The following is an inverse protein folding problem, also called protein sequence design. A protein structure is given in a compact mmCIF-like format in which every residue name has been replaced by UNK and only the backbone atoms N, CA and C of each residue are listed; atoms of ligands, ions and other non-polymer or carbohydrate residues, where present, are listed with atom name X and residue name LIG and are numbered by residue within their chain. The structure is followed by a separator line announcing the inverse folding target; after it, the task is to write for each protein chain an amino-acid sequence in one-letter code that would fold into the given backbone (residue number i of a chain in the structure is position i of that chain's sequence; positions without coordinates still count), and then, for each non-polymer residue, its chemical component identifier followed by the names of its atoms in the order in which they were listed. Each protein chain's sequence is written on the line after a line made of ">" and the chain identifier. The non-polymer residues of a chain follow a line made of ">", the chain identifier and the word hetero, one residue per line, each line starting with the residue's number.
data_IF_531088032739
#
_entry.id   IF_531088032739
#
_cell.length_a   1.000
_cell.length_b   1.000
_cell.length_c   1.000
_cell.angle_alpha   90.00
_cell.angle_beta   90.00
_cell.angle_gamma   90.00
#
_symmetry.space_group_name_H-M   'P 1'
#
loop_
_entity.id
_entity.type
_entity.pdbx_description
1 polymer ?
#
# COMPACT_ATOMS: atom_id res chain seq x y z
N UNK A 1 -49.50 -36.02 -29.24
CA UNK A 1 -49.23 -37.15 -28.73
C UNK A 1 -47.66 -37.24 -29.56
N UNK A 2 -47.22 -36.75 -30.41
CA UNK A 2 -46.06 -37.35 -31.31
C UNK A 2 -44.79 -36.28 -30.40
N UNK A 3 -44.95 -35.61 -29.08
CA UNK A 3 -44.03 -34.84 -28.82
C UNK A 3 -43.95 -35.84 -27.35
N UNK A 4 -44.75 -36.52 -26.72
CA UNK A 4 -44.60 -37.31 -25.45
C UNK A 4 -43.34 -38.25 -25.60
N UNK A 5 -43.82 -38.45 -26.65
CA UNK A 5 -42.73 -40.06 -27.41
C UNK A 5 -41.27 -39.38 -27.72
N UNK A 6 -41.45 -38.45 -28.26
CA UNK A 6 -39.87 -37.85 -28.34
C UNK A 6 -39.55 -37.40 -26.97
N UNK A 7 -40.01 -37.03 -26.32
CA UNK A 7 -39.29 -36.21 -24.66
C UNK A 7 -38.98 -37.60 -24.11
N UNK A 8 -39.43 -38.78 -23.97
CA UNK A 8 -39.61 -40.08 -23.27
C UNK A 8 -38.11 -40.77 -23.87
N UNK A 9 -38.12 -40.83 -25.41
CA UNK A 9 -37.21 -41.45 -25.92
C UNK A 9 -35.88 -40.90 -25.28
N UNK A 10 -35.71 -39.46 -25.58
CA UNK A 10 -34.20 -38.22 -25.08
C UNK A 10 -34.39 -38.69 -23.69
N UNK A 11 -35.47 -38.69 -22.88
CA UNK A 11 -35.02 -39.08 -22.00
C UNK A 11 -34.43 -40.18 -20.97
N UNK A 12 -34.30 -41.65 -22.02
CA UNK A 12 -34.07 -42.87 -21.97
C UNK A 12 -32.59 -42.33 -22.03
N UNK A 13 -32.42 -41.95 -23.72
CA UNK A 13 -31.04 -42.11 -24.17
C UNK A 13 -30.12 -41.54 -23.23
N UNK A 14 -30.64 -40.23 -22.37
CA UNK A 14 -30.31 -39.23 -20.95
C UNK A 14 -29.63 -40.44 -19.73
N UNK A 15 -30.57 -41.61 -19.36
CA UNK A 15 -30.38 -42.21 -18.74
C UNK A 15 -29.36 -43.17 -19.19
N UNK A 16 -29.37 -43.96 -20.27
CA UNK A 16 -28.60 -44.70 -20.70
C UNK A 16 -27.35 -44.55 -20.65
N UNK A 17 -26.71 -43.11 -21.09
CA UNK A 17 -25.69 -42.40 -20.94
C UNK A 17 -25.02 -41.74 -19.97
N UNK A 18 -25.72 -41.96 -18.67
CA UNK A 18 -26.06 -40.77 -17.33
C UNK A 18 -24.42 -40.96 -16.75
N UNK A 19 -23.90 -41.85 -16.75
CA UNK A 19 -22.19 -41.59 -16.65
C UNK A 19 -21.47 -40.71 -17.28
N UNK A 20 -21.54 -40.48 -18.96
CA UNK A 20 -21.00 -39.47 -19.77
C UNK A 20 -21.51 -38.12 -19.59
N UNK A 21 -22.36 -37.92 -19.29
CA UNK A 21 -23.74 -36.99 -18.90
C UNK A 21 -23.02 -36.45 -17.40
N UNK A 22 -22.97 -37.09 -16.41
CA UNK A 22 -22.39 -36.54 -15.03
C UNK A 22 -21.09 -36.15 -15.61
N UNK A 23 -20.28 -36.92 -16.34
CA UNK A 23 -18.54 -36.24 -16.43
C UNK A 23 -18.65 -35.00 -17.17
N UNK A 24 -19.66 -34.74 -18.04
CA UNK A 24 -19.88 -33.54 -18.49
C UNK A 24 -20.05 -32.39 -18.12
N UNK A 25 -21.25 -32.74 -17.05
CA UNK A 25 -22.04 -31.93 -16.25
C UNK A 25 -20.47 -31.47 -14.61
N UNK A 26 -19.75 -32.44 -14.44
CA UNK A 26 -18.54 -32.28 -13.27
C UNK A 26 -17.34 -31.32 -13.86
N UNK A 27 -17.52 -31.54 -15.31
CA UNK A 27 -16.11 -30.86 -15.96
C UNK A 27 -16.48 -29.21 -16.33
N UNK A 28 -18.23 -29.19 -16.58
CA UNK A 28 -19.13 -27.85 -16.83
C UNK A 28 -18.64 -26.97 -15.65
N UNK A 29 -19.32 -27.73 -14.40
CA UNK A 29 -19.06 -26.36 -12.92
C UNK A 29 -17.95 -26.41 -12.79
N UNK A 30 -16.31 -27.37 -13.19
CA UNK A 30 -15.57 -26.96 -12.67
C UNK A 30 -14.45 -25.68 -13.79
N UNK A 31 -15.04 -26.06 -14.82
CA UNK A 31 -15.10 -24.35 -15.17
C UNK A 31 -15.46 -23.41 -15.27
N UNK A 32 -16.84 -23.42 -14.64
CA UNK A 32 -17.79 -22.35 -14.52
C UNK A 32 -16.85 -21.87 -13.13
N UNK A 33 -16.46 -22.64 -12.36
CA UNK A 33 -15.66 -22.29 -10.97
C UNK A 33 -14.87 -21.52 -11.02
N UNK A 34 -14.03 -22.20 -12.15
CA UNK A 34 -12.53 -21.27 -12.46
C UNK A 34 -12.84 -20.17 -12.94
N UNK A 35 -13.56 -19.91 -13.71
CA UNK A 35 -14.41 -18.78 -14.52
C UNK A 35 -14.35 -17.69 -13.69
N UNK A 36 -15.17 -18.15 -12.96
CA UNK A 36 -15.88 -17.12 -11.58
C UNK A 36 -14.92 -16.84 -11.07
N UNK A 37 -14.12 -18.05 -9.92
CA UNK A 37 -12.99 -17.12 -9.43
C UNK A 37 -11.77 -16.36 -9.82
N UNK A 38 -11.61 -16.52 -10.99
CA UNK A 38 -10.76 -15.50 -11.70
C UNK A 38 -11.06 -14.22 -11.36
N UNK A 39 -12.31 -14.34 -11.74
CA UNK A 39 -13.24 -12.79 -12.07
C UNK A 39 -13.47 -12.43 -10.45
N UNK A 40 -13.67 -12.71 -9.53
CA UNK A 40 -14.29 -12.75 -8.40
C UNK A 40 -13.06 -11.92 -7.80
N UNK A 41 -11.32 -12.36 -7.61
CA UNK A 41 -10.24 -12.39 -7.38
C UNK A 41 -9.65 -10.57 -8.17
N UNK A 42 -10.30 -10.40 -9.55
CA UNK A 42 -9.65 -9.58 -10.37
C UNK A 42 -10.64 -8.40 -9.81
N UNK A 43 -11.90 -8.59 -9.38
CA UNK A 43 -12.76 -7.40 -8.79
C UNK A 43 -12.38 -7.00 -7.41
N UNK A 44 -11.78 -8.12 -6.65
CA UNK A 44 -11.70 -7.63 -5.19
C UNK A 44 -10.18 -7.05 -5.47
N UNK A 45 -9.37 -7.10 -6.09
CA UNK A 45 -7.82 -6.76 -6.01
C UNK A 45 -8.46 -5.18 -6.55
N UNK A 46 -9.09 -5.06 -7.87
CA UNK A 46 -9.72 -3.59 -8.37
C UNK A 46 -10.24 -2.67 -6.56
N UNK A 47 -11.26 -3.25 -6.21
CA UNK A 47 -11.84 -3.06 -5.43
C UNK A 47 -10.89 -1.95 -4.28
N UNK A 48 -9.89 -3.21 -3.91
CA UNK A 48 -8.53 -2.76 -2.86
C UNK A 48 -7.97 -1.79 -3.75
N UNK A 49 -7.54 -1.75 -4.68
CA UNK A 49 -6.49 -0.85 -5.12
C UNK A 49 -7.26 0.47 -5.15
N UNK A 50 -8.84 0.69 -5.34
CA UNK A 50 -9.48 1.78 -5.75
C UNK A 50 -9.42 2.59 -4.54
N UNK A 51 -9.79 1.54 -3.62
CA UNK A 51 -9.64 2.10 -1.88
C UNK A 51 -8.62 2.46 -1.27
N UNK A 52 -7.32 2.25 -1.66
CA UNK A 52 -6.47 2.45 -1.47
C UNK A 52 -5.95 3.67 -2.31
N UNK A 53 -6.24 3.97 -3.30
CA UNK A 53 -6.11 4.76 -4.03
C UNK A 53 -7.11 6.40 -3.30
N UNK A 54 -8.11 6.06 -3.10
CA UNK A 54 -9.24 7.47 -2.94
C UNK A 54 -8.49 7.53 -1.13
N UNK A 55 -7.79 6.84 -0.44
CA UNK A 55 -7.23 7.38 1.22
C UNK A 55 -6.03 8.17 0.83
N UNK A 56 -5.19 8.36 -0.27
CA UNK A 56 -3.96 8.87 -0.67
C UNK A 56 -4.57 10.79 -0.74
N UNK A 57 -3.52 11.60 -0.57
CA UNK A 57 -3.39 12.31 -1.08
C UNK A 57 -3.11 12.89 -2.61
N UNK A 58 -4.23 14.15 -2.64
CA UNK A 58 -4.16 14.19 -4.10
C UNK A 58 -2.95 14.57 -4.99
N UNK A 59 -1.95 14.92 -4.59
CA UNK A 59 -0.73 15.31 -5.30
C UNK A 59 0.49 14.39 -4.33
N UNK A 60 1.24 13.99 -4.85
CA UNK A 60 2.60 13.09 -4.43
C UNK A 60 4.12 14.14 -4.92
N UNK A 61 4.94 14.21 -4.77
CA UNK A 61 5.42 15.53 -4.82
C UNK A 61 7.26 14.89 -4.58
N UNK A 62 7.45 14.45 -5.49
CA UNK A 62 9.18 13.80 -5.83
C UNK A 62 9.97 15.15 -6.54
N UNK A 63 11.24 15.12 -5.84
CA UNK A 63 12.65 15.74 -6.55
C UNK A 63 13.03 14.73 -7.70
N UNK A 64 13.18 15.58 -8.14
CA UNK A 64 13.72 14.42 -9.78
C UNK A 64 14.83 15.35 -9.97
N UNK A 65 16.14 14.69 -10.58
CA UNK A 65 17.42 15.35 -11.29
C UNK A 65 17.78 14.20 -12.25
N UNK A 66 17.77 14.65 -13.40
CA UNK A 66 17.94 14.04 -14.45
C UNK A 66 17.27 12.50 -14.68
N UNK A 67 16.05 12.56 -14.19
CA UNK A 67 15.30 11.27 -14.40
C UNK A 67 15.14 10.40 -13.14
N UNK A 68 16.09 10.47 -12.53
CA UNK A 68 16.08 9.94 -10.86
C UNK A 68 15.77 10.61 -9.80
N UNK A 69 14.38 9.16 -9.07
CA UNK A 69 14.15 10.29 -7.97
C UNK A 69 15.01 10.65 -6.78
N UNK A 70 14.90 11.21 -5.77
CA UNK A 70 16.31 11.87 -4.78
C UNK A 70 15.05 12.17 -3.70
N UNK A 71 15.30 12.13 -2.34
CA UNK A 71 15.23 12.80 -1.27
C UNK A 71 14.40 14.51 -0.99
N UNK A 72 13.55 14.52 -0.90
CA UNK A 72 12.98 15.96 -1.33
C UNK A 72 13.18 16.68 0.18
N UNK A 73 13.40 18.04 -0.18
CA UNK A 73 13.79 18.41 1.23
C UNK A 73 12.87 18.89 1.65
N UNK A 74 12.65 19.23 2.98
CA UNK A 74 11.70 19.45 3.94
C UNK A 74 11.24 20.90 3.75
N UNK A 75 12.02 21.64 3.59
CA UNK A 75 11.60 23.04 3.04
C UNK A 75 10.87 23.28 2.11
N UNK A 76 10.72 22.83 1.49
CA UNK A 76 9.63 22.56 0.21
C UNK A 76 7.91 22.81 1.38
N UNK A 77 8.32 21.90 2.16
CA UNK A 77 6.69 22.10 2.68
C UNK A 77 6.02 23.66 2.82
N UNK A 78 7.00 24.28 3.37
CA UNK A 78 6.18 26.01 3.95
C UNK A 78 6.46 26.85 2.25
N UNK A 79 7.18 26.26 1.00
CA UNK A 79 6.64 26.63 0.22
C UNK A 79 5.65 26.23 -0.88
N UNK A 80 5.32 24.97 -0.43
CA UNK A 80 4.07 24.46 -0.83
C UNK A 80 2.55 25.04 0.00
N UNK A 81 2.89 24.89 1.35
CA UNK A 81 1.62 25.34 1.94
C UNK A 81 1.26 26.74 1.82
N UNK A 82 2.13 27.33 1.26
CA UNK A 82 1.75 28.83 0.73
C UNK A 82 0.79 29.04 -0.81
N UNK A 83 1.30 28.10 -1.21
CA UNK A 83 0.23 28.17 -2.30
C UNK A 83 -1.36 28.21 -2.21
N UNK A 84 -2.39 29.13 -2.55
CA UNK A 84 -3.76 28.94 -2.47
C UNK A 84 -4.62 27.92 -3.32
N UNK A 85 -5.16 27.65 -2.30
CA UNK A 85 -6.13 26.18 -2.44
C UNK A 85 -5.85 24.98 -1.66
N UNK A 86 -4.26 24.82 -1.37
CA UNK A 86 -3.57 23.89 -0.79
C UNK A 86 -4.50 23.85 1.01
N UNK A 87 -4.47 22.57 1.25
CA UNK A 87 -5.42 22.69 2.77
C UNK A 87 -4.28 21.80 3.33
N UNK A 88 -3.10 20.92 3.22
CA UNK A 88 -2.65 20.25 3.78
C UNK A 88 -1.27 19.80 2.82
N UNK A 89 -0.04 19.65 3.69
CA UNK A 89 0.84 19.85 3.17
C UNK A 89 1.74 18.81 3.97
N UNK A 90 2.69 17.61 3.70
CA UNK A 90 3.18 16.59 4.58
C UNK A 90 4.60 16.06 3.96
N UNK A 91 4.98 15.98 4.56
CA UNK A 91 6.40 14.69 4.51
C UNK A 91 6.18 13.90 4.38
N UNK A 92 6.89 12.48 4.32
CA UNK A 92 6.54 11.42 4.42
C UNK A 92 7.99 10.63 3.99
N UNK A 93 8.39 9.82 4.94
CA UNK A 93 9.64 9.06 5.42
C UNK A 93 8.99 7.45 4.98
N UNK A 94 9.17 7.05 3.93
CA UNK A 94 9.45 5.16 3.87
C UNK A 94 10.41 4.81 3.04
N UNK A 95 11.06 3.57 2.85
CA UNK A 95 12.21 2.98 2.43
C UNK A 95 11.90 1.52 2.13
N UNK A 96 12.96 1.06 1.29
CA UNK A 96 12.67 -0.35 1.41
C UNK A 96 14.13 -0.96 2.15
N UNK A 97 14.11 -1.86 3.35
CA UNK A 97 15.00 -2.22 4.10
C UNK A 97 15.77 -3.82 3.83
N UNK A 98 16.63 -4.18 2.94
CA UNK A 98 17.25 -5.48 3.09
C UNK A 98 17.32 -6.52 4.08
N UNK A 99 16.68 -7.28 4.10
CA UNK A 99 16.68 -8.41 5.12
C UNK A 99 17.60 -9.91 4.58
N UNK A 100 18.53 -9.67 4.96
CA UNK A 100 19.97 -10.90 4.10
C UNK A 100 19.41 -12.34 4.00
N UNK A 101 18.87 -11.99 5.31
CA UNK A 101 18.99 -13.30 5.66
C UNK A 101 17.94 -14.46 5.00
N UNK A 102 16.99 -13.90 4.44
CA UNK A 102 15.73 -14.18 3.53
C UNK A 102 15.97 -13.63 1.57
N UNK A 103 17.10 -12.91 1.36
CA UNK A 103 16.99 -12.31 0.48
C UNK A 103 15.70 -11.11 -0.07
N UNK A 104 15.07 -10.59 0.76
CA UNK A 104 14.00 -9.74 0.98
C UNK A 104 13.99 -8.68 1.55
N UNK A 105 12.73 -7.75 1.09
CA UNK A 105 12.37 -6.57 1.41
C UNK A 105 11.78 -6.14 2.60
N UNK A 106 11.90 -5.49 3.75
CA UNK A 106 10.60 -4.66 4.04
C UNK A 106 10.53 -3.23 3.84
N UNK A 107 9.28 -2.98 4.18
CA UNK A 107 9.09 -1.70 3.42
C UNK A 107 8.91 -0.92 5.13
N UNK A 108 9.65 0.25 5.10
CA UNK A 108 10.01 0.99 6.63
C UNK A 108 8.85 1.97 6.15
N UNK A 109 8.19 2.84 7.13
CA UNK A 109 7.45 4.01 7.28
C UNK A 109 7.91 4.48 8.41
N UNK A 110 7.80 5.22 8.57
CA UNK A 110 8.29 6.55 9.64
C UNK A 110 6.89 7.52 9.56
N UNK A 111 6.38 7.35 10.92
CA UNK A 111 5.25 8.23 11.02
C UNK A 111 5.67 9.27 12.15
N UNK A 112 5.28 10.62 12.26
CA UNK A 112 5.43 11.47 13.35
C UNK A 112 4.23 11.56 14.11
N UNK A 113 4.08 11.04 15.22
CA UNK A 113 2.79 11.05 16.04
C UNK A 113 2.31 12.19 16.73
N UNK A 114 3.13 12.84 16.39
CA UNK A 114 2.38 14.74 16.95
C UNK A 114 2.17 15.30 15.85
N UNK A 115 1.96 14.82 14.70
CA UNK A 115 1.25 15.69 13.83
C UNK A 115 0.10 15.29 13.58
N UNK A 116 -1.22 16.54 13.32
CA UNK A 116 -2.54 16.55 13.56
C UNK A 116 -3.34 14.88 12.26
N UNK A 117 -2.36 15.69 11.05
CA UNK A 117 -2.63 15.25 10.10
C UNK A 117 -2.05 13.82 9.78
N UNK A 118 -1.56 13.21 10.17
CA UNK A 118 -1.24 11.55 10.17
C UNK A 118 -2.25 10.53 9.48
N UNK A 119 -2.17 10.16 8.58
CA UNK A 119 -3.36 9.04 8.20
C UNK A 119 -4.16 8.90 9.03
N UNK A 120 -5.48 8.70 8.75
CA UNK A 120 -6.11 7.88 9.49
C UNK A 120 -6.27 6.92 9.90
N UNK A 121 -6.00 5.96 9.25
CA UNK A 121 -5.50 4.59 9.28
C UNK A 121 -4.67 4.38 10.48
N UNK A 122 -3.26 5.07 9.78
CA UNK A 122 -2.33 5.07 10.86
C UNK A 122 -3.10 5.38 12.62
N UNK A 123 -3.60 6.46 12.31
CA UNK A 123 -4.64 7.05 13.55
C UNK A 123 -5.15 5.99 14.50
N UNK A 124 -5.93 5.45 13.81
CA UNK A 124 -6.76 4.47 14.30
C UNK A 124 -5.99 3.12 14.49
N UNK A 125 -5.15 2.49 14.45
CA UNK A 125 -4.04 1.63 14.52
C UNK A 125 -3.20 1.90 16.18
N UNK A 126 -2.74 3.67 15.89
CA UNK A 126 -2.35 4.12 17.22
C UNK A 126 -3.27 4.37 18.25
N UNK A 127 -4.45 4.44 17.90
CA UNK A 127 -5.87 5.11 19.12
C UNK A 127 -5.72 3.80 19.74
N UNK A 128 -5.70 2.66 19.45
CA UNK A 128 -5.43 1.20 20.32
C UNK A 128 -4.14 1.19 20.92
N UNK A 129 -3.26 1.76 20.29
CA UNK A 129 -1.72 1.75 21.39
C UNK A 129 -1.92 2.39 22.05
N UNK A 130 -1.14 2.25 23.19
CA UNK A 130 -0.39 3.05 24.62
C UNK A 130 0.41 4.30 23.88
N UNK A 131 0.69 5.01 23.36
CA UNK A 131 1.47 5.88 22.39
C UNK A 131 2.77 6.46 22.98
N UNK A 132 2.55 6.79 24.17
CA UNK A 132 3.83 7.16 25.20
C UNK A 132 4.31 6.05 25.35
N UNK A 133 4.10 4.68 25.13
CA UNK A 133 4.99 3.88 25.64
C UNK A 133 5.82 3.89 24.29
N UNK A 134 5.54 3.71 22.96
CA UNK A 134 6.00 3.60 21.75
C UNK A 134 6.68 4.76 21.48
N UNK A 135 6.71 5.67 22.23
CA UNK A 135 7.21 7.07 21.72
C UNK A 135 8.65 6.76 22.80
N UNK A 136 8.58 6.39 23.97
CA UNK A 136 10.00 6.62 24.98
C UNK A 136 11.05 5.61 24.93
N UNK A 137 10.79 4.24 23.51
CA UNK A 137 11.63 3.33 23.60
C UNK A 137 11.84 3.41 22.18
N UNK A 138 13.36 3.04 21.30
CA UNK A 138 13.15 2.92 19.86
C UNK A 138 12.97 1.66 19.76
N UNK A 139 11.46 1.28 19.10
CA UNK A 139 10.63 0.53 18.93
C UNK A 139 9.67 0.74 17.39
N UNK A 140 9.08 -0.50 17.29
CA UNK A 140 8.72 -0.91 16.15
C UNK A 140 7.10 -1.33 16.00
N UNK A 141 6.49 -1.29 15.14
CA UNK A 141 5.10 -2.06 14.92
C UNK A 141 5.52 -2.56 13.66
N UNK A 142 5.05 -3.99 13.78
CA UNK A 142 5.28 -4.91 12.44
C UNK A 142 4.20 -5.66 12.13
N UNK A 143 4.14 -5.75 11.00
CA UNK A 143 3.73 -6.66 10.04
C UNK A 143 3.15 -8.47 10.71
N UNK A 144 2.50 -9.27 10.26
CA UNK A 144 2.49 -10.39 10.44
C UNK A 144 2.70 -11.18 9.70
N UNK A 145 3.44 -10.70 8.45
CA UNK A 145 4.72 -11.17 7.38
C UNK A 145 5.99 -11.40 7.92
N UNK A 146 6.41 -9.93 8.69
CA UNK A 146 7.42 -9.80 9.32
C UNK A 146 7.57 -10.42 10.56
N UNK A 147 6.62 -10.89 11.40
CA UNK A 147 6.32 -11.35 12.23
C UNK A 147 6.55 -12.98 12.43
N UNK A 148 6.46 -13.68 11.67
CA UNK A 148 6.50 -15.25 11.16
C UNK A 148 8.24 -14.98 10.59
N UNK A 149 8.74 -13.98 9.89
CA UNK A 149 10.11 -13.90 9.38
C UNK A 149 11.30 -13.99 10.56
N UNK A 150 10.36 -12.94 11.51
CA UNK A 150 11.20 -12.81 12.71
C UNK A 150 11.33 -14.09 13.62
N UNK A 151 10.41 -14.53 13.88
CA UNK A 151 9.60 -15.42 15.01
C UNK A 151 11.08 -17.06 14.61
N UNK A 152 10.94 -17.11 13.14
CA UNK A 152 12.16 -18.33 12.38
C UNK A 152 13.58 -17.87 12.89
N UNK A 153 13.91 -16.19 12.85
CA UNK A 153 15.66 -16.11 13.23
C UNK A 153 15.60 -15.92 14.59
N UNK A 154 14.14 -16.19 15.79
CA UNK A 154 14.33 -16.00 16.96
C UNK A 154 14.61 -14.32 17.17
N UNK A 155 14.18 -13.51 16.19
CA UNK A 155 13.77 -12.29 17.03
C UNK A 155 12.56 -11.83 17.80
N UNK A 156 12.45 -12.44 19.02
CA UNK A 156 11.30 -12.07 19.37
C UNK A 156 10.88 -11.01 20.52
N UNK A 157 11.79 -10.36 20.99
CA UNK A 157 11.53 -8.92 21.31
C UNK A 157 12.18 -7.58 20.74
N UNK A 158 14.25 -7.31 19.71
CA UNK A 158 14.12 -6.70 19.43
C UNK A 158 14.60 -6.94 18.06
N UNK A 159 14.97 -6.38 16.78
CA UNK A 159 16.11 -6.63 15.91
C UNK A 159 16.93 -5.16 15.72
N UNK A 160 18.25 -5.90 15.36
CA UNK A 160 19.23 -4.96 15.16
C UNK A 160 19.17 -4.52 13.48
N UNK A 161 18.78 -3.34 13.35
CA UNK A 161 19.27 -3.13 12.04
C UNK A 161 20.60 -2.51 11.95
N UNK A 162 21.27 -2.56 10.51
CA UNK A 162 22.05 -2.43 10.25
C UNK A 162 22.09 -0.64 9.39
N UNK A 163 23.05 0.31 9.91
CA UNK A 163 22.72 1.76 9.27
C UNK A 163 24.04 1.60 7.99
N UNK A 164 23.87 2.89 7.97
CA UNK A 164 24.76 3.44 6.42
C UNK A 164 25.99 3.07 7.23
N UNK A 165 26.67 3.61 8.45
CA UNK A 165 27.77 3.64 8.91
C UNK A 165 28.47 1.89 9.32
N UNK A 166 27.32 1.06 8.78
CA UNK A 166 28.04 -0.18 9.34
C UNK A 166 27.60 -0.58 10.73
N UNK A 167 27.24 0.59 11.97
CA UNK A 167 26.35 -0.13 12.96
C UNK A 167 25.33 -1.01 13.63
N UNK A 168 25.05 -0.97 14.73
CA UNK A 168 23.60 -2.17 14.32
C UNK A 168 23.18 -1.08 15.24
N UNK A 169 21.62 -0.99 15.18
CA UNK A 169 20.64 -0.11 16.12
C UNK A 169 19.89 -1.03 16.44
N UNK A 170 19.57 -1.46 17.58
CA UNK A 170 18.39 -2.63 18.68
C UNK A 170 18.01 -1.73 18.56
N UNK A 171 16.28 -1.78 18.09
CA UNK A 171 14.56 -1.57 17.74
C UNK A 171 13.91 -2.63 18.42
N UNK A 172 12.81 -2.37 19.47
CA UNK A 172 12.03 -3.15 19.96
C UNK A 172 10.80 -3.43 19.74
N UNK A 173 10.77 -4.55 19.23
CA UNK A 173 9.26 -4.84 18.87
C UNK A 173 8.48 -4.56 19.38
N UNK A 174 7.16 -3.58 19.45
CA UNK A 174 6.57 -3.05 20.62
C UNK A 174 4.98 -3.98 20.48
N UNK A 175 4.80 -4.17 19.00
CA UNK A 175 3.49 -5.05 18.69
C UNK A 175 3.39 -5.29 17.32
N UNK A 176 2.33 -6.52 16.73
CA UNK A 176 2.16 -6.63 15.56
C UNK A 176 0.74 -5.35 15.29
N UNK A 177 1.01 -4.95 13.82
CA UNK A 177 0.04 -4.36 13.17
C UNK A 177 -1.40 -5.34 13.37
N UNK A 178 -2.65 -4.90 13.34
CA UNK A 178 -3.73 -6.04 13.76
C UNK A 178 -3.84 -6.68 12.01
N UNK A 179 -4.69 -7.51 12.24
CA UNK A 179 -5.04 -8.96 10.52
C UNK A 179 -5.46 -7.96 10.03
N UNK A 180 -6.78 -7.30 10.47
CA UNK A 180 -7.53 -6.18 9.41
C UNK A 180 -7.12 -5.43 8.60
N UNK A 181 -5.50 -4.74 8.97
CA UNK A 181 -4.56 -3.95 8.31
C UNK A 181 -4.21 -4.92 7.05
N UNK A 182 -4.88 -4.45 5.97
CA UNK A 182 -4.70 -5.10 4.69
C UNK A 182 -3.73 -5.84 4.42
N UNK A 183 -3.63 -6.76 2.81
CA UNK A 183 -2.30 -7.35 2.45
C UNK A 183 -0.90 -6.33 2.71
N UNK A 184 -1.37 -4.82 2.46
CA UNK A 184 0.28 -4.08 2.08
C UNK A 184 0.93 -4.54 3.61
N UNK A 185 0.13 -4.30 4.64
CA UNK A 185 0.80 -4.19 6.22
C UNK A 185 1.84 -5.24 6.21
N UNK A 186 1.46 -6.67 5.34
CA UNK A 186 2.06 -7.94 5.80
C UNK A 186 3.76 -7.52 5.88
N UNK A 187 4.37 -7.08 5.31
CA UNK A 187 5.61 -6.34 5.56
C UNK A 187 6.11 -5.27 5.59
N UNK A 188 5.23 -4.81 6.68
CA UNK A 188 5.44 -3.11 6.76
C UNK A 188 5.94 -3.19 8.42
N UNK A 189 6.83 -1.99 8.45
CA UNK A 189 7.46 -1.58 9.73
C UNK A 189 7.02 -0.34 9.71
N UNK A 190 6.33 -0.03 11.09
CA UNK A 190 6.11 1.35 11.36
C UNK A 190 6.66 1.74 12.94
N UNK A 191 7.92 2.59 12.40
CA UNK A 191 8.29 3.59 13.76
C UNK A 191 8.18 4.39 13.73
N UNK A 192 9.03 5.31 14.53
CA UNK A 192 9.26 6.80 14.44
C UNK A 192 10.10 7.49 13.31
N UNK A 193 9.50 8.91 12.74
CA UNK A 193 9.83 9.24 11.91
C UNK A 193 11.23 9.38 11.52
N UNK A 194 12.11 10.04 13.00
CA UNK A 194 13.48 10.26 13.40
C UNK A 194 14.60 9.11 12.84
N UNK A 195 13.84 7.84 13.52
CA UNK A 195 14.23 6.37 13.49
C UNK A 195 14.30 5.90 12.13
N UNK A 196 13.52 5.67 11.33
CA UNK A 196 13.35 5.76 10.42
C UNK A 196 13.90 6.03 9.31
N UNK A 197 14.58 7.61 9.27
CA UNK A 197 15.08 8.48 8.84
C UNK A 197 16.33 7.81 8.66
N UNK A 198 17.26 7.61 10.12
CA UNK A 198 18.21 6.99 10.84
C UNK A 198 18.70 5.92 9.47
N UNK A 199 17.54 4.70 9.90
CA UNK A 199 18.01 3.49 9.30
C UNK A 199 17.29 3.49 7.52
N UNK A 200 16.83 4.08 6.98
CA UNK A 200 16.95 4.39 6.01
C UNK A 200 17.90 5.50 5.10
N UNK A 201 18.99 6.23 5.98
CA UNK A 201 19.56 7.01 5.35
C UNK A 201 19.29 8.55 5.03
N UNK A 202 18.11 8.95 5.51
CA UNK A 202 17.25 10.10 5.08
C UNK A 202 17.96 10.68 6.12
N UNK A 203 18.70 12.11 5.40
CA UNK A 203 18.89 13.43 5.99
C UNK A 203 17.74 14.11 6.47
N UNK A 204 18.08 15.00 8.14
CA UNK A 204 17.19 15.71 8.97
C UNK A 204 16.13 16.23 7.74
N UNK A 205 16.96 16.96 6.79
CA UNK A 205 16.53 18.04 6.48
C UNK A 205 15.39 17.65 5.02
N UNK A 206 15.86 16.23 4.51
CA UNK A 206 15.26 15.47 3.52
C UNK A 206 13.81 14.63 3.73
N UNK A 207 13.31 14.51 2.92
CA UNK A 207 11.84 13.41 3.44
C UNK A 207 12.02 12.38 1.91
N UNK A 208 11.70 11.65 1.94
CA UNK A 208 11.23 10.55 0.57
C UNK A 208 10.85 10.92 -0.20
N UNK A 209 9.53 12.01 -0.01
CA UNK A 209 8.56 12.61 -0.59
C UNK A 209 7.49 13.57 0.05
N UNK A 210 6.58 14.38 -0.17
CA UNK A 210 6.39 15.46 -0.05
C UNK A 210 4.37 15.32 0.07
N UNK A 211 3.97 15.28 0.66
CA UNK A 211 2.30 14.86 0.15
C UNK A 211 1.26 16.29 0.30
N UNK A 212 0.46 16.44 -0.75
CA UNK A 212 -0.62 17.37 -0.30
C UNK A 212 -2.30 17.70 -0.84
N UNK A 213 -2.83 17.77 -0.17
CA UNK A 213 -4.38 17.97 -0.76
C UNK A 213 -5.03 18.99 -0.81
N UNK A 214 -5.53 19.34 -1.98
CA UNK A 214 -6.64 20.20 -2.73
C UNK A 214 -8.02 19.93 -3.36
N UNK A 215 -8.60 20.35 -1.81
CA UNK A 215 -10.00 19.51 -1.51
C UNK A 215 -10.92 20.09 -2.77
N UNK A 216 -10.58 21.14 -3.65
CA UNK A 216 -11.62 21.42 -4.98
C UNK A 216 -10.72 21.30 -6.00
N UNK A 217 -11.42 20.46 -6.90
CA UNK A 217 -11.08 19.67 -8.31
C UNK A 217 -10.83 20.79 -8.83
N UNK A 218 -11.16 21.93 -9.14
CA UNK A 218 -11.52 23.38 -9.96
C UNK A 218 -10.02 23.93 -9.98
N UNK A 219 -9.32 23.72 -8.86
CA UNK A 219 -8.05 24.45 -8.83
C UNK A 219 -6.64 23.89 -8.55
N UNK A 220 -6.93 21.90 -8.58
CA UNK A 220 -5.98 20.77 -9.03
C UNK A 220 -4.54 21.62 -10.09
N UNK A 221 -4.98 22.49 -10.95
CA UNK A 221 -4.39 22.51 -12.47
C UNK A 221 -3.68 23.29 -12.22
N UNK A 222 -4.49 24.57 -11.34
CA UNK A 222 -3.43 25.80 -11.06
C UNK A 222 -2.67 25.80 -9.76
N UNK A 223 -2.96 24.67 -8.98
CA UNK A 223 -2.11 24.48 -7.93
C UNK A 223 -0.76 23.61 -8.47
N UNK A 224 -1.38 22.68 -9.39
CA UNK A 224 0.07 21.89 -10.37
C UNK A 224 1.13 22.96 -11.11
N UNK A 225 0.75 23.99 -11.84
CA UNK A 225 1.38 24.51 -12.16
C UNK A 225 2.14 25.57 -11.17
N UNK A 226 1.49 26.00 -10.24
CA UNK A 226 2.48 26.69 -9.44
C UNK A 226 3.36 25.72 -8.54
N UNK A 227 3.32 24.76 -8.55
CA UNK A 227 4.09 23.90 -7.53
C UNK A 227 5.06 23.52 -8.79
N UNK A 228 5.24 23.58 -10.00
CA UNK A 228 6.24 22.86 -10.76
C UNK A 228 7.01 25.01 -11.04
N UNK A 229 6.12 25.86 -11.21
CA UNK A 229 7.18 27.17 -11.16
C UNK A 229 7.57 27.28 -9.48
N UNK A 230 7.43 26.65 -8.29
CA UNK A 230 8.08 26.91 -7.06
C UNK A 230 9.45 26.09 -7.51
N UNK A 231 9.55 24.67 -7.85
CA UNK A 231 10.67 23.98 -8.06
C UNK A 231 10.16 23.00 -9.69
N UNK A 232 11.01 23.43 -10.30
CA UNK A 232 10.88 23.35 -11.81
C UNK A 232 11.41 21.15 -11.56
N UNK A 233 12.39 20.85 -11.13
CA UNK A 233 12.97 19.60 -10.92
C UNK A 233 12.06 18.47 -9.97
N UNK A 234 10.55 18.81 -10.32
CA UNK A 234 9.75 17.63 -9.77
C UNK A 234 9.05 16.71 -10.12
N UNK A 235 8.95 15.83 -9.76
CA UNK A 235 7.85 14.63 -10.60
C UNK A 235 6.45 14.86 -9.77
N UNK A 236 5.35 15.18 -9.85
CA UNK A 236 4.08 15.18 -9.56
C UNK A 236 3.70 14.36 -9.97
N UNK A 237 2.77 13.61 -8.91
CA UNK A 237 1.89 12.46 -9.19
C UNK A 237 0.71 12.78 -8.74
N UNK A 238 -0.28 12.64 -9.42
CA UNK A 238 -1.85 13.68 -9.00
C UNK A 238 -2.76 11.92 -9.14
N UNK A 239 -3.69 11.78 -8.02
CA UNK A 239 -4.31 10.65 -7.61
C UNK A 239 -5.28 10.07 -8.66
N UNK A 240 -5.86 11.03 -9.46
CA UNK A 240 -6.55 11.17 -10.50
C UNK A 240 -5.86 10.65 -11.58
N UNK A 241 -4.71 11.04 -12.16
CA UNK A 241 -4.21 10.13 -13.10
C UNK A 241 -3.36 8.64 -12.52
N UNK A 242 -3.24 8.53 -11.85
CA UNK A 242 -3.04 7.14 -10.97
C UNK A 242 -4.12 6.11 -10.76
N UNK A 243 -5.78 6.78 -10.86
CA UNK A 243 -6.81 6.01 -10.65
C UNK A 243 -7.25 5.32 -11.73
N UNK A 244 -6.31 6.74 -13.39
CA UNK A 244 -7.08 6.25 -14.53
C UNK A 244 -5.95 5.41 -15.16
N UNK A 245 -4.98 5.33 -14.83
CA UNK A 245 -3.83 4.48 -15.07
C UNK A 245 -4.55 2.83 -14.89
N UNK A 246 -4.57 2.31 -13.65
CA UNK A 246 -4.74 1.59 -12.94
C UNK A 246 -6.66 1.24 -13.54
N UNK A 247 -7.23 2.03 -13.98
CA UNK A 247 -8.39 1.78 -15.03
C UNK A 247 -8.20 1.18 -15.91
N UNK A 248 -7.49 1.77 -16.54
CA UNK A 248 -7.08 1.32 -18.19
C UNK A 248 -6.35 -0.08 -17.74
N UNK A 249 -5.53 -0.27 -16.64
CA UNK A 249 -5.08 -1.87 -16.77
C UNK A 249 -6.30 -3.17 -16.56
N UNK A 250 -7.04 -1.94 -16.24
CA UNK A 250 -7.75 -3.61 -15.35
C UNK A 250 -8.97 -3.84 -16.46
N UNK A 251 -9.09 -2.56 -17.53
CA UNK A 251 -10.23 -2.44 -18.49
C UNK A 251 -9.36 -3.36 -19.86
N UNK A 252 -8.11 -3.25 -20.08
CA UNK A 252 -7.75 -4.10 -21.21
C UNK A 252 -7.95 -5.24 -21.07
N UNK A 253 -9.11 -6.02 -22.01
CA UNK A 253 -9.97 -6.77 -22.27
C UNK A 253 -9.53 -7.29 -23.55
#
# INVERSE_FOLDING_TARGET
>A
MKNSVFFNFLFLLLIKHKSKHIAIFIISILIVFLISSVLFISNSLKKEVFSTLDNQSDFIIQKTNNGKIFDTPISWVEDFSSINGVKNVQQRIYGLYYFMPENIYFTIVGVDLFEENTNKDIKELLSILNISDFLQKDSMLIGNGIKKIFDKYHYFDSYDFKLSNNELKEIKIFKELPIEANIVANDLIIMDINLAKEILNIKEDEATDIVLNVPNNLERQNVKDQLILKHSNTRILQKENLKKEYENMFNYK
#
